data_IF_210918563030
#
_entry.id   IF_210918563030
#
_cell.length_a   1.000
_cell.length_b   1.000
_cell.length_c   1.000
_cell.angle_alpha   90.00
_cell.angle_beta   90.00
_cell.angle_gamma   90.00
#
_symmetry.space_group_name_H-M   'P 1'
#
loop_
_entity.id
_entity.type
_entity.pdbx_description
1 polymer ?
#
# COMPACT_ATOMS: atom_id res chain seq x y z
N UNK A 1 13.67 52.82 -34.99
CA UNK A 1 14.33 52.05 -33.65
C UNK A 1 13.13 52.02 -32.24
N UNK A 2 12.38 51.38 -31.49
CA UNK A 2 11.65 51.62 -30.22
C UNK A 2 10.25 51.83 -30.77
N UNK A 3 9.65 50.68 -30.85
CA UNK A 3 8.36 50.43 -30.08
C UNK A 3 7.79 49.32 -29.95
N UNK A 4 8.29 48.83 -28.85
CA UNK A 4 8.40 47.22 -28.52
C UNK A 4 8.20 47.16 -26.94
N UNK A 5 7.50 47.79 -26.29
CA UNK A 5 7.15 47.77 -24.77
C UNK A 5 6.06 48.00 -24.29
N UNK A 6 4.63 47.93 -25.10
CA UNK A 6 3.41 48.43 -23.98
C UNK A 6 3.03 47.23 -24.62
N UNK A 7 3.01 45.87 -25.35
CA UNK A 7 2.20 45.10 -25.14
C UNK A 7 2.12 43.79 -23.91
N UNK A 8 3.47 43.84 -23.47
CA UNK A 8 3.73 43.04 -22.17
C UNK A 8 2.96 43.37 -21.15
N UNK A 9 2.59 44.21 -20.82
CA UNK A 9 1.70 44.66 -19.57
C UNK A 9 0.42 44.43 -19.26
N UNK A 10 -0.28 44.03 -20.47
CA UNK A 10 -2.30 44.06 -20.91
C UNK A 10 -2.26 42.39 -20.38
N UNK A 11 -1.16 41.45 -21.07
CA UNK A 11 -1.57 40.15 -21.30
C UNK A 11 -1.51 39.23 -19.66
N UNK A 12 -0.72 39.85 -18.90
CA UNK A 12 -0.51 39.79 -17.38
C UNK A 12 -1.45 39.46 -16.38
N UNK A 13 -2.52 40.64 -16.99
CA UNK A 13 -3.86 41.01 -16.08
C UNK A 13 -4.79 40.00 -16.29
N UNK A 14 -4.82 39.44 -17.29
CA UNK A 14 -6.14 38.65 -17.40
C UNK A 14 -5.82 37.14 -17.38
N UNK A 15 -4.66 36.99 -17.16
CA UNK A 15 -4.59 35.55 -16.47
C UNK A 15 -4.60 35.32 -15.45
N UNK A 16 -4.89 36.74 -14.29
CA UNK A 16 -4.93 36.41 -13.14
C UNK A 16 -6.54 36.60 -12.53
N UNK A 17 -7.58 36.29 -13.16
CA UNK A 17 -8.86 35.75 -12.68
C UNK A 17 -9.66 34.90 -12.88
N UNK A 18 -8.70 33.50 -13.44
CA UNK A 18 -9.65 32.73 -13.27
C UNK A 18 -9.34 31.31 -12.32
N UNK A 19 -8.48 31.81 -11.34
CA UNK A 19 -8.10 30.91 -10.55
C UNK A 19 -9.19 30.89 -8.98
N UNK A 20 -10.10 31.71 -9.14
CA UNK A 20 -10.91 32.09 -8.20
C UNK A 20 -12.13 31.09 -8.18
N UNK A 21 -12.84 30.76 -9.23
CA UNK A 21 -14.37 30.24 -9.37
C UNK A 21 -14.17 28.90 -9.73
N UNK A 22 -13.27 28.08 -9.19
CA UNK A 22 -13.56 26.87 -9.56
C UNK A 22 -13.15 25.47 -8.34
N UNK A 23 -12.84 26.24 -6.88
CA UNK A 23 -12.65 25.90 -5.85
C UNK A 23 -14.01 25.15 -5.39
N UNK A 24 -14.47 23.65 -5.83
CA UNK A 24 -15.64 23.19 -5.27
C UNK A 24 -15.32 22.82 -3.80
N UNK A 25 -16.03 23.37 -2.72
CA UNK A 25 -15.36 22.86 -1.37
C UNK A 25 -14.74 21.34 -1.44
N UNK A 26 -13.44 21.28 -1.16
CA UNK A 26 -13.04 19.70 -0.57
C UNK A 26 -13.59 18.79 0.16
N UNK A 27 -15.03 19.62 1.07
CA UNK A 27 -15.31 18.82 1.93
C UNK A 27 -16.34 17.71 1.83
N UNK A 28 -17.12 17.89 1.18
CA UNK A 28 -18.69 16.80 0.71
C UNK A 28 -18.01 15.31 0.61
N UNK A 29 -16.73 15.44 -0.64
CA UNK A 29 -16.59 14.33 -1.37
C UNK A 29 -15.13 13.52 -0.45
N UNK A 30 -14.97 13.84 0.68
CA UNK A 30 -13.94 13.55 1.89
C UNK A 30 -14.67 13.12 2.56
N UNK A 31 -16.53 13.38 3.11
CA UNK A 31 -17.03 12.46 3.74
C UNK A 31 -17.55 11.25 3.29
N UNK A 32 -17.96 11.01 2.02
CA UNK A 32 -18.42 10.08 0.97
C UNK A 32 -17.49 9.26 1.03
N UNK A 33 -16.06 9.23 1.59
CA UNK A 33 -15.09 8.15 1.25
C UNK A 33 -14.90 6.88 2.27
N UNK A 34 -16.51 6.70 3.38
CA UNK A 34 -15.78 6.19 4.89
C UNK A 34 -17.17 5.18 5.09
N UNK A 35 -18.08 5.28 3.73
CA UNK A 35 -19.22 3.67 4.10
C UNK A 35 -18.76 2.88 2.60
N UNK A 36 -18.40 2.53 2.01
CA UNK A 36 -17.38 1.89 1.19
C UNK A 36 -16.95 0.39 1.93
N UNK A 37 -17.64 -0.36 2.50
CA UNK A 37 -17.62 -1.47 3.47
C UNK A 37 -17.28 -2.23 1.97
N UNK A 38 -15.77 -2.13 2.08
CA UNK A 38 -15.11 -2.47 0.91
C UNK A 38 -14.57 -4.33 1.54
N UNK A 39 -15.89 -5.04 0.94
CA UNK A 39 -15.30 -6.69 1.69
C UNK A 39 -14.48 -7.00 0.76
N UNK A 40 -13.23 -6.41 1.04
CA UNK A 40 -11.85 -6.90 0.30
C UNK A 40 -11.40 -8.08 1.48
N UNK A 41 -10.64 -8.99 0.51
CA UNK A 41 -9.62 -10.04 0.86
C UNK A 41 -8.73 -9.33 1.84
N UNK A 42 -8.39 -10.31 3.30
CA UNK A 42 -7.50 -9.82 3.77
C UNK A 42 -6.26 -11.41 4.21
N UNK A 43 -4.98 -10.99 4.55
CA UNK A 43 -4.17 -11.86 4.70
C UNK A 43 -3.86 -11.66 6.57
N UNK A 44 -3.93 -13.03 7.06
CA UNK A 44 -3.46 -13.01 8.36
C UNK A 44 -2.62 -14.06 8.07
N UNK A 45 -1.38 -13.26 8.79
CA UNK A 45 0.24 -14.59 8.46
C UNK A 45 0.95 -14.56 9.43
N UNK A 46 2.04 -15.25 9.55
CA UNK A 46 3.48 -15.33 10.50
C UNK A 46 4.33 -15.37 8.98
N UNK A 47 5.48 -14.82 9.65
CA UNK A 47 6.52 -14.60 9.15
C UNK A 47 7.91 -14.79 9.60
N UNK A 48 8.68 -15.16 9.19
CA UNK A 48 10.50 -15.75 9.67
C UNK A 48 11.28 -15.96 8.59
N UNK A 49 12.64 -16.06 9.37
CA UNK A 49 13.75 -16.17 8.57
C UNK A 49 14.11 -17.14 7.98
N UNK A 50 14.64 -17.30 6.73
CA UNK A 50 15.15 -18.73 6.46
C UNK A 50 16.61 -19.25 6.98
N UNK A 51 16.81 -20.49 7.53
CA UNK A 51 17.47 -21.18 8.64
C UNK A 51 16.80 -21.08 9.79
N UNK A 52 16.22 -20.18 10.54
CA UNK A 52 15.09 -20.22 11.55
C UNK A 52 13.78 -20.97 11.25
N UNK A 53 13.67 -22.30 12.41
CA UNK A 53 12.60 -22.83 11.79
C UNK A 53 11.21 -22.14 12.86
N UNK A 54 11.68 -21.13 12.83
CA UNK A 54 10.76 -20.01 13.89
C UNK A 54 9.62 -19.28 13.60
N UNK A 55 9.03 -18.54 14.29
CA UNK A 55 8.07 -17.22 13.89
C UNK A 55 8.72 -16.14 14.59
N UNK A 56 9.30 -15.30 13.62
CA UNK A 56 9.56 -14.45 14.07
C UNK A 56 8.70 -13.16 14.08
N UNK A 57 7.79 -13.58 14.03
CA UNK A 57 6.49 -12.62 13.83
C UNK A 57 5.16 -12.59 13.30
N UNK A 58 4.20 -11.52 13.14
CA UNK A 58 2.94 -12.01 12.77
C UNK A 58 3.06 -10.54 11.57
N UNK A 59 1.70 -10.76 10.45
CA UNK A 59 1.15 -9.80 9.65
C UNK A 59 -0.06 -9.81 9.26
N UNK A 60 -0.68 -8.93 8.93
CA UNK A 60 -2.10 -8.23 8.75
C UNK A 60 -2.08 -7.40 7.83
N UNK A 61 -2.59 -8.03 6.39
CA UNK A 61 -2.94 -7.35 5.18
C UNK A 61 -4.10 -7.15 4.62
N UNK A 62 -4.57 -5.80 3.63
CA UNK A 62 -5.86 -6.07 3.00
C UNK A 62 -4.91 -6.24 1.64
N UNK A 63 -5.59 -6.93 0.40
CA UNK A 63 -5.55 -7.48 -0.28
C UNK A 63 -6.38 -6.26 -1.56
N UNK A 64 -6.69 -5.66 -2.79
CA UNK A 64 -6.96 -4.65 -3.25
C UNK A 64 -6.70 -5.42 -4.71
N UNK A 65 -7.54 -5.91 -5.36
CA UNK A 65 -7.45 -5.78 -7.21
C UNK A 65 -7.50 -4.49 -8.01
N UNK A 66 -6.43 -4.42 -8.77
CA UNK A 66 -5.75 -3.51 -9.42
C UNK A 66 -5.64 -3.61 -10.85
N UNK A 67 -6.65 -3.79 -11.55
CA UNK A 67 -6.60 -4.37 -13.39
C UNK A 67 -5.85 -5.60 -13.15
N UNK A 68 -4.60 -5.77 -13.74
CA UNK A 68 -3.97 -6.93 -13.72
C UNK A 68 -2.84 -8.14 -12.78
N UNK A 69 -3.03 -6.75 -11.21
CA UNK A 69 -2.52 -6.98 -10.39
C UNK A 69 -2.92 -7.09 -9.14
N UNK A 70 -2.71 -7.09 -7.59
CA UNK A 70 -2.92 -7.24 -6.56
C UNK A 70 -2.13 -5.91 -5.86
N UNK A 71 -2.76 -4.99 -4.80
CA UNK A 71 -2.16 -3.91 -4.23
C UNK A 71 -2.09 -4.58 -2.85
N UNK A 72 -1.13 -4.89 -2.04
CA UNK A 72 -1.11 -4.61 -0.65
C UNK A 72 -0.72 -3.68 0.53
N UNK A 73 -1.75 -3.42 1.05
CA UNK A 73 -1.35 -3.04 2.16
C UNK A 73 -1.31 -3.72 3.48
N UNK A 74 -0.65 -3.50 4.15
CA UNK A 74 -0.27 -4.15 5.76
C UNK A 74 0.30 -3.40 6.82
N UNK A 75 0.54 -4.59 7.72
CA UNK A 75 1.33 -4.06 9.44
C UNK A 75 1.33 -5.54 9.28
N UNK A 76 3.23 -5.53 10.09
CA UNK A 76 3.78 -6.68 10.52
C UNK A 76 4.03 -6.47 12.15
N UNK A 77 4.77 -6.97 13.00
CA UNK A 77 5.31 -7.13 14.18
C UNK A 77 6.04 -8.59 14.49
N UNK A 78 7.36 -8.29 15.19
CA UNK A 78 7.44 -9.48 15.56
C UNK A 78 7.23 -9.95 17.10
N UNK A 79 7.25 -11.16 17.41
CA UNK A 79 6.40 -12.27 18.32
C UNK A 79 6.06 -11.38 19.60
N UNK A 80 7.60 -10.83 20.06
CA UNK A 80 7.79 -9.80 21.41
C UNK A 80 7.02 -8.56 21.07
N UNK A 81 6.80 -8.01 19.96
CA UNK A 81 5.83 -7.11 19.95
C UNK A 81 7.30 -5.75 19.80
N UNK A 82 8.64 -6.27 19.81
CA UNK A 82 9.48 -4.98 19.93
C UNK A 82 9.90 -4.08 18.91
N UNK A 83 9.43 -4.76 17.79
CA UNK A 83 9.14 -4.30 16.30
C UNK A 83 8.06 -4.63 15.63
N UNK A 84 7.41 -3.54 15.12
CA UNK A 84 6.39 -3.18 14.23
C UNK A 84 6.60 -2.24 13.05
N UNK A 85 5.59 -2.62 11.99
CA UNK A 85 6.14 -1.73 10.82
C UNK A 85 4.67 -1.81 9.67
N UNK A 86 5.19 -0.88 8.72
CA UNK A 86 3.98 -1.29 7.90
C UNK A 86 4.67 -1.91 6.40
N UNK A 87 3.78 -2.84 5.98
CA UNK A 87 4.25 -3.32 3.99
C UNK A 87 3.13 -2.75 3.06
N UNK A 88 3.75 -2.43 2.25
CA UNK A 88 3.24 -2.32 0.90
C UNK A 88 3.54 -3.39 -0.39
N UNK A 89 3.20 -3.44 -0.74
CA UNK A 89 3.44 -3.87 -2.51
C UNK A 89 2.48 -4.37 -3.09
N UNK A 90 2.79 -5.08 -4.07
CA UNK A 90 1.68 -5.08 -5.58
C UNK A 90 2.40 -7.00 -5.85
N UNK A 91 1.65 -7.30 -6.00
CA UNK A 91 1.65 -8.86 -6.17
C UNK A 91 1.35 -8.76 -7.87
N UNK A 92 2.31 -9.14 -8.70
CA UNK A 92 1.88 -9.71 -10.21
C UNK A 92 2.08 -10.91 -10.55
N UNK A 93 1.46 -11.95 -11.04
CA UNK A 93 2.28 -13.40 -11.10
C UNK A 93 2.20 -13.87 -10.13
N UNK A 94 3.38 -14.72 -9.83
CA UNK A 94 3.49 -14.88 -8.46
C UNK A 94 4.98 -14.60 -7.40
N UNK A 95 4.87 -12.85 -8.38
CA UNK A 95 6.19 -11.72 -7.74
C UNK A 95 5.58 -11.02 -6.83
N UNK A 96 5.74 -10.25 -5.89
CA UNK A 96 6.02 -9.47 -4.56
C UNK A 96 6.88 -8.78 -4.89
N UNK A 97 6.39 -7.47 -5.12
CA UNK A 97 7.52 -5.83 -5.21
C UNK A 97 6.44 -5.28 -4.28
N UNK A 98 7.54 -4.86 -2.92
CA UNK A 98 7.31 -3.58 -2.15
C UNK A 98 8.36 -3.09 -0.95
N UNK A 99 7.80 -2.40 -0.53
CA UNK A 99 8.55 -2.14 0.66
C UNK A 99 8.10 -2.33 1.82
N UNK A 100 8.87 -2.59 2.93
CA UNK A 100 8.32 -2.25 4.62
C UNK A 100 8.94 -0.63 4.89
N UNK A 101 8.47 -0.33 5.66
CA UNK A 101 7.99 0.77 6.85
C UNK A 101 8.26 0.55 8.26
N UNK A 102 9.79 0.66 8.79
CA UNK A 102 10.00 0.60 10.19
C UNK A 102 10.08 1.81 11.41
N UNK A 103 9.78 2.45 12.08
CA UNK A 103 10.22 3.74 12.55
C UNK A 103 10.32 4.60 11.43
N UNK A 104 11.44 5.11 11.33
CA UNK A 104 11.99 6.13 10.06
C UNK A 104 12.62 5.57 8.69
N UNK A 105 12.63 3.96 9.10
CA UNK A 105 13.49 3.71 8.01
C UNK A 105 12.27 2.76 6.86
N UNK A 106 12.53 3.29 5.51
CA UNK A 106 12.35 2.09 4.94
C UNK A 106 13.01 1.07 3.62
N UNK A 107 12.30 -0.11 3.47
CA UNK A 107 13.71 -0.64 3.07
C UNK A 107 12.29 -1.75 1.68
N UNK A 108 13.56 -1.87 0.69
CA UNK A 108 12.64 -2.62 -0.39
C UNK A 108 12.52 -3.90 0.09
N UNK A 109 11.23 -4.40 -0.33
CA UNK A 109 11.38 -6.25 -0.40
C UNK A 109 10.52 -6.81 -1.55
N UNK A 110 11.28 -7.83 -1.82
CA UNK A 110 10.90 -8.61 -3.25
C UNK A 110 10.75 -9.95 -2.70
N UNK A 111 9.77 -11.04 -3.06
CA UNK A 111 9.37 -12.03 -3.10
C UNK A 111 8.66 -13.06 -4.20
N UNK A 112 9.27 -14.04 -3.74
CA UNK A 112 8.12 -15.12 -4.69
C UNK A 112 7.02 -15.95 -3.99
N UNK A 113 5.54 -15.69 -4.05
CA UNK A 113 4.51 -16.34 -3.74
C UNK A 113 3.65 -17.26 -4.73
N UNK A 114 2.99 -18.46 -3.74
CA UNK A 114 2.13 -19.36 -4.56
C UNK A 114 0.74 -18.97 -3.39
N UNK A 115 0.19 -18.85 -4.27
CA UNK A 115 -1.50 -18.83 -3.52
C UNK A 115 -1.83 -20.54 -3.78
N UNK A 116 -2.74 -21.27 -2.09
CA UNK A 116 -3.14 -22.00 -2.74
C UNK A 116 -4.67 -21.96 -2.34
N UNK A 117 -5.41 -22.39 -3.59
CA UNK A 117 -6.87 -21.62 -3.76
C UNK A 117 -7.58 -22.55 -2.56
N UNK A 118 -7.82 -23.76 -2.97
CA UNK A 118 -8.56 -24.55 -2.17
C UNK A 118 -8.75 -24.50 -0.90
N UNK A 119 -7.39 -24.67 0.10
CA UNK A 119 -7.28 -24.13 1.65
C UNK A 119 -7.40 -22.51 1.50
N UNK A 120 -7.11 -21.57 1.29
CA UNK A 120 -7.39 -20.37 0.84
C UNK A 120 -6.24 -19.66 1.84
N UNK A 121 -5.04 -20.70 1.49
CA UNK A 121 -3.63 -19.89 2.20
C UNK A 121 -2.97 -19.16 0.61
N UNK A 122 -2.09 -18.08 1.49
CA UNK A 122 -0.53 -17.78 0.55
C UNK A 122 0.91 -18.04 1.10
N UNK A 123 1.88 -18.51 0.65
CA UNK A 123 3.18 -18.62 1.37
C UNK A 123 3.89 -17.71 0.13
N UNK A 124 4.68 -17.29 1.01
CA UNK A 124 6.11 -16.28 0.08
C UNK A 124 7.38 -16.48 0.28
N UNK A 125 8.36 -16.49 -0.05
CA UNK A 125 9.83 -16.59 0.25
C UNK A 125 10.21 -15.49 -0.16
N UNK A 126 10.63 -14.45 0.76
CA UNK A 126 10.90 -12.87 0.68
C UNK A 126 12.43 -12.79 0.53
N UNK A 127 13.07 -11.37 0.22
CA UNK A 127 14.41 -11.04 0.83
C UNK A 127 14.48 -9.65 0.56
N UNK A 128 14.97 -8.94 1.30
CA UNK A 128 15.76 -7.49 1.76
C UNK A 128 16.72 -7.78 1.01
N UNK A 129 17.61 -6.22 1.17
CA UNK A 129 19.06 -6.40 0.73
C UNK A 129 19.86 -6.88 2.21
N UNK A 130 19.50 -7.38 3.07
CA UNK A 130 19.96 -8.03 4.43
C UNK A 130 19.62 -9.25 5.05
N UNK A 131 18.55 -9.34 4.28
CA UNK A 131 17.81 -10.43 5.00
C UNK A 131 16.98 -11.12 4.12
N UNK A 132 16.30 -12.72 4.34
CA UNK A 132 15.71 -12.90 3.83
C UNK A 132 15.10 -13.96 4.39
N UNK A 133 13.60 -14.41 3.99
CA UNK A 133 12.92 -14.85 5.15
C UNK A 133 11.44 -16.06 4.42
N UNK A 134 10.71 -16.04 5.36
CA UNK A 134 8.85 -16.90 4.28
C UNK A 134 8.21 -16.46 5.33
N UNK A 135 6.86 -16.29 4.84
CA UNK A 135 5.85 -15.36 5.21
C UNK A 135 4.24 -17.18 4.71
N UNK A 136 3.81 -17.28 5.71
CA UNK A 136 2.75 -18.08 5.47
C UNK A 136 1.49 -17.79 6.01
N UNK A 137 0.12 -17.16 5.29
CA UNK A 137 -0.85 -16.60 5.83
C UNK A 137 -1.90 -17.45 5.32
N UNK A 138 -3.20 -17.44 5.76
CA UNK A 138 -4.57 -17.37 5.52
C UNK A 138 -5.18 -16.58 4.67
N UNK A 139 -6.11 -15.70 3.72
CA UNK A 139 -6.76 -15.41 3.28
C UNK A 139 -8.11 -15.17 3.50
N UNK A 140 -9.23 -14.56 3.79
CA UNK A 140 -9.73 -14.17 4.35
C UNK A 140 -10.82 -13.38 3.77
N UNK A 141 -11.93 -13.10 3.89
CA UNK A 141 -12.90 -12.08 3.12
C UNK A 141 -13.12 -11.10 4.99
N UNK A 142 -12.96 -10.11 5.09
CA UNK A 142 -13.13 -8.53 5.53
C UNK A 142 -14.27 -8.51 6.11
N UNK A 143 -14.51 -9.20 7.47
CA UNK A 143 -15.62 -9.01 8.03
C UNK A 143 -16.13 -7.66 8.26
N UNK A 144 -17.43 -7.25 8.29
CA UNK A 144 -17.45 -5.74 8.14
C UNK A 144 -17.48 -5.43 9.62
N UNK A 145 -17.37 -4.27 9.92
CA UNK A 145 -17.42 -4.23 10.80
C UNK A 145 -18.26 -3.84 12.02
N UNK A 146 -19.06 -4.43 12.89
CA UNK A 146 -20.30 -3.88 12.76
C UNK A 146 -19.98 -3.03 14.26
N UNK A 147 -20.84 -1.98 14.09
CA UNK A 147 -21.05 -0.59 14.93
C UNK A 147 -21.75 -0.87 15.91
#
# INVERSE_FOLDING_TARGET
>A
MRRLVSIAMVGIIALSVCAGALAKPVTEDANKMRTNIDHGLRILGKWGYIGENETAGYLAAKIKRARRAFVIRGVWNTTDNAEKGRIFGVMKGCYFNGIIKTGNSTMPIVGLFKIDRENHTITMKWMTCHKYGWTKGKIVRAKPLTD
#
